data_IF_847298888416
#
_entry.id   IF_847298888416
#
_cell.length_a   1.000
_cell.length_b   1.000
_cell.length_c   1.000
_cell.angle_alpha   90.00
_cell.angle_beta   90.00
_cell.angle_gamma   90.00
#
_symmetry.space_group_name_H-M   'P 1'
#
loop_
_entity.id
_entity.type
_entity.pdbx_description
1 polymer ?
#
# COMPACT_ATOMS: atom_id res chain seq x y z
N UNK A 1 100.96 9.00 34.58
CA UNK A 1 99.18 8.72 34.29
C UNK A 1 98.86 9.66 33.54
N UNK A 2 98.47 9.49 32.73
CA UNK A 2 98.90 11.16 31.02
C UNK A 2 97.05 10.95 30.87
N UNK A 3 97.04 12.12 31.44
CA UNK A 3 95.21 13.11 31.26
C UNK A 3 94.81 13.17 29.87
N UNK A 4 93.97 13.12 29.52
CA UNK A 4 93.24 13.60 28.34
C UNK A 4 91.98 14.35 28.33
N UNK A 5 91.88 15.10 27.44
CA UNK A 5 91.40 16.65 27.68
C UNK A 5 89.56 16.18 26.85
N UNK A 6 88.59 16.39 26.76
CA UNK A 6 87.36 17.14 26.55
C UNK A 6 87.31 17.26 25.53
N UNK A 7 86.14 16.98 24.04
CA UNK A 7 85.68 16.91 23.31
C UNK A 7 83.98 17.13 23.43
N UNK A 8 83.86 18.48 22.88
CA UNK A 8 82.43 18.82 22.81
C UNK A 8 81.26 17.99 21.47
N UNK A 9 80.46 17.85 21.52
CA UNK A 9 79.29 17.53 20.47
C UNK A 9 78.47 18.16 20.62
N UNK A 10 78.04 19.37 19.70
CA UNK A 10 76.99 19.77 19.42
C UNK A 10 75.78 18.82 18.59
N UNK A 11 74.56 19.18 19.29
CA UNK A 11 73.32 18.28 19.11
C UNK A 11 72.29 19.56 18.17
N UNK A 12 72.33 19.39 16.66
CA UNK A 12 71.69 20.35 15.46
C UNK A 12 70.41 19.70 16.58
N UNK A 13 69.57 21.01 16.20
CA UNK A 13 67.81 20.90 16.57
C UNK A 13 67.23 20.66 15.32
N UNK A 14 66.45 19.48 14.88
CA UNK A 14 65.30 19.02 14.24
C UNK A 14 64.04 19.24 15.00
N UNK A 15 62.95 19.77 13.81
CA UNK A 15 62.07 20.27 13.72
C UNK A 15 61.36 19.71 13.60
N UNK A 16 60.24 18.96 14.21
CA UNK A 16 59.34 17.83 14.21
C UNK A 16 57.98 18.35 13.73
N UNK A 17 57.58 17.93 12.27
CA UNK A 17 56.71 18.28 12.05
C UNK A 17 55.68 17.69 12.62
N UNK A 18 54.45 17.86 13.32
CA UNK A 18 53.74 16.52 13.41
C UNK A 18 52.50 17.17 12.56
N UNK A 19 52.42 15.85 11.39
CA UNK A 19 51.33 15.60 10.93
C UNK A 19 49.97 15.38 11.73
N UNK A 20 48.73 16.33 12.23
CA UNK A 20 47.91 15.96 12.54
C UNK A 20 46.97 15.56 11.59
N UNK A 21 46.82 14.57 11.59
CA UNK A 21 45.86 13.23 10.62
C UNK A 21 44.33 13.76 11.39
N UNK A 22 43.56 14.95 11.19
CA UNK A 22 42.50 15.12 11.34
C UNK A 22 41.68 13.94 11.17
N UNK A 23 41.40 12.97 11.78
CA UNK A 23 40.37 11.75 11.89
C UNK A 23 38.84 12.52 11.63
N UNK A 24 38.42 12.74 10.34
CA UNK A 24 36.78 13.46 10.53
C UNK A 24 36.18 11.60 10.38
N UNK A 25 35.72 11.58 11.62
CA UNK A 25 34.48 10.51 11.48
C UNK A 25 33.33 10.76 10.90
N UNK A 26 33.01 10.31 10.00
CA UNK A 26 31.49 10.70 9.31
C UNK A 26 30.82 9.76 10.35
N UNK A 27 30.27 10.67 11.26
CA UNK A 27 29.01 10.81 12.08
C UNK A 27 28.06 10.19 10.97
N UNK A 28 27.65 9.05 11.15
CA UNK A 28 25.78 8.96 10.47
C UNK A 28 25.17 9.87 11.21
N UNK A 29 24.28 10.47 10.31
CA UNK A 29 23.07 11.15 10.71
C UNK A 29 22.45 10.59 12.30
N UNK A 30 22.42 11.12 13.40
CA UNK A 30 21.76 10.64 14.50
C UNK A 30 20.30 10.53 13.95
N UNK A 31 19.44 9.26 14.73
CA UNK A 31 18.38 10.13 14.65
C UNK A 31 17.50 11.38 14.24
N UNK A 32 17.18 11.73 13.70
CA UNK A 32 16.17 13.11 13.98
C UNK A 32 15.01 12.73 14.81
N UNK A 33 15.08 13.23 16.28
CA UNK A 33 13.31 12.68 17.11
C UNK A 33 12.42 13.78 16.62
N UNK A 34 11.35 12.56 16.29
CA UNK A 34 10.08 12.92 15.98
C UNK A 34 8.97 13.72 16.74
N UNK A 35 8.60 14.90 15.34
CA UNK A 35 7.49 15.46 15.97
C UNK A 35 6.76 14.57 16.56
N UNK A 36 5.67 15.03 17.70
CA UNK A 36 5.21 13.75 18.14
C UNK A 36 3.31 13.77 17.32
N UNK A 37 2.72 14.21 15.86
CA UNK A 37 2.04 14.28 15.66
C UNK A 37 2.05 13.97 14.14
N UNK A 38 3.08 13.37 13.87
CA UNK A 38 3.63 12.75 12.34
C UNK A 38 3.51 11.26 12.41
N UNK A 39 2.81 10.34 11.27
CA UNK A 39 3.03 9.76 10.43
C UNK A 39 4.61 8.92 10.48
N UNK A 40 5.16 7.71 10.29
CA UNK A 40 6.30 6.86 10.85
C UNK A 40 6.31 5.77 9.87
N UNK A 41 7.68 5.65 9.25
CA UNK A 41 7.89 4.50 8.74
C UNK A 41 8.98 3.75 10.00
N UNK A 42 8.46 2.68 9.58
CA UNK A 42 8.85 1.25 10.55
C UNK A 42 8.97 0.14 10.17
N UNK A 43 10.17 -0.51 10.47
CA UNK A 43 10.33 -1.74 9.97
C UNK A 43 9.72 -3.15 10.96
N UNK A 44 8.51 -3.91 10.93
CA UNK A 44 8.08 -4.36 12.05
C UNK A 44 7.15 -5.67 11.54
N UNK A 45 7.35 -6.79 11.75
CA UNK A 45 6.85 -8.08 11.69
C UNK A 45 7.51 -8.64 10.02
N UNK A 46 8.70 -8.01 9.80
CA UNK A 46 9.24 -8.54 8.40
C UNK A 46 9.39 -7.65 7.41
N UNK A 47 8.47 -6.84 7.50
CA UNK A 47 7.68 -5.40 6.29
C UNK A 47 8.16 -4.35 7.02
N UNK A 48 8.23 -3.29 5.99
CA UNK A 48 8.58 -2.02 6.03
C UNK A 48 6.63 -1.25 6.55
N UNK A 49 6.26 -0.91 6.87
CA UNK A 49 5.00 0.13 7.43
C UNK A 49 5.07 1.70 7.33
N UNK A 50 4.30 2.20 6.78
CA UNK A 50 3.84 3.52 6.83
C UNK A 50 2.50 3.58 8.04
N UNK A 51 2.53 4.36 9.54
CA UNK A 51 1.52 4.19 10.46
C UNK A 51 1.33 5.53 10.87
N UNK A 52 0.08 5.76 10.42
CA UNK A 52 -0.23 7.45 10.61
C UNK A 52 -0.28 7.49 12.36
N UNK A 53 -0.28 8.79 12.72
CA UNK A 53 -0.85 9.27 14.02
C UNK A 53 -2.36 9.34 14.14
N UNK A 54 -3.00 8.80 15.18
CA UNK A 54 -4.42 9.16 15.48
C UNK A 54 -4.61 10.73 15.03
N UNK A 55 -5.56 10.83 14.65
CA UNK A 55 -6.06 12.29 14.18
C UNK A 55 -5.71 12.97 13.16
N UNK A 56 -4.63 12.19 12.15
CA UNK A 56 -3.91 12.82 10.89
C UNK A 56 -4.19 12.75 10.74
N UNK A 57 -5.22 14.11 9.48
CA UNK A 57 -5.36 13.67 8.30
C UNK A 57 -4.39 13.40 7.08
N UNK A 58 -4.53 12.80 6.57
CA UNK A 58 -3.01 11.85 5.54
C UNK A 58 -3.54 12.11 4.18
N UNK A 59 -2.83 12.30 3.21
CA UNK A 59 -2.70 12.23 1.40
C UNK A 59 -1.62 11.79 1.18
N UNK A 60 -1.37 10.94 1.73
CA UNK A 60 -0.34 9.62 1.23
C UNK A 60 -0.31 9.14 -0.56
N UNK A 61 1.07 9.41 -0.95
CA UNK A 61 1.30 9.08 -2.08
C UNK A 61 2.67 8.06 -2.31
N UNK A 62 2.50 6.66 -2.53
CA UNK A 62 3.57 6.20 -2.48
C UNK A 62 4.25 5.28 -4.02
N UNK A 63 4.79 6.42 -4.63
CA UNK A 63 6.07 5.87 -5.81
C UNK A 63 6.85 4.89 -5.65
N UNK A 64 7.16 4.34 -6.67
CA UNK A 64 8.35 3.11 -6.46
C UNK A 64 9.23 3.31 -7.63
N UNK A 65 10.41 2.78 -8.12
CA UNK A 65 11.15 2.51 -9.06
C UNK A 65 12.03 1.25 -8.62
N UNK A 66 12.71 0.23 -9.62
CA UNK A 66 13.43 -0.58 -9.24
C UNK A 66 14.91 0.01 -9.69
N UNK A 67 15.86 0.00 -8.97
CA UNK A 67 17.00 0.14 -8.99
C UNK A 67 18.25 -0.77 -8.66
N UNK A 68 18.58 -1.32 -9.70
CA UNK A 68 19.93 -2.57 -9.54
C UNK A 68 20.98 -1.89 -8.75
N UNK A 69 21.80 -2.53 -7.96
CA UNK A 69 22.90 -2.05 -6.96
C UNK A 69 23.50 -3.11 -7.09
N UNK A 70 25.11 -2.99 -7.44
CA UNK A 70 26.60 -3.87 -7.98
C UNK A 70 26.54 -5.06 -8.44
N UNK A 71 26.95 -5.15 -9.50
CA UNK A 71 27.08 -7.01 -10.09
C UNK A 71 26.14 -7.32 -10.82
N UNK A 72 25.25 -6.75 -10.73
CA UNK A 72 23.55 -7.22 -11.61
C UNK A 72 22.76 -8.04 -10.63
N UNK A 73 22.80 -8.45 -9.56
CA UNK A 73 22.46 -9.69 -8.72
C UNK A 73 21.72 -8.46 -7.04
N UNK A 74 22.14 -7.55 -6.91
CA UNK A 74 20.82 -6.79 -5.94
C UNK A 74 20.29 -5.85 -6.36
N UNK A 75 18.64 -6.45 -6.33
CA UNK A 75 17.88 -5.41 -7.19
C UNK A 75 17.24 -4.52 -5.50
N UNK A 76 16.17 -3.60 -5.56
CA UNK A 76 15.60 -2.83 -4.72
C UNK A 76 14.48 -1.99 -5.50
N UNK A 77 13.71 -2.51 -4.65
CA UNK A 77 12.37 -1.51 -4.43
C UNK A 77 12.74 -0.06 -3.78
N UNK A 78 12.55 1.40 -4.54
CA UNK A 78 13.15 2.62 -4.00
C UNK A 78 11.55 3.11 -3.97
N UNK A 79 11.05 2.99 -2.91
CA UNK A 79 9.92 3.73 -2.74
C UNK A 79 9.59 4.81 -2.09
N UNK A 80 8.73 5.78 -2.55
CA UNK A 80 9.13 6.85 -1.93
C UNK A 80 7.24 7.38 -1.34
N UNK A 81 7.39 7.80 -0.19
CA UNK A 81 6.63 7.81 0.39
C UNK A 81 6.49 9.70 0.12
N UNK A 82 5.43 10.12 -0.22
CA UNK A 82 4.78 11.63 0.14
C UNK A 82 3.58 11.75 0.81
N UNK A 83 3.42 12.48 2.28
CA UNK A 83 2.16 12.86 2.84
C UNK A 83 2.50 14.50 2.95
N UNK A 84 1.33 14.50 3.15
CA UNK A 84 1.25 16.24 3.38
C UNK A 84 1.49 16.68 4.79
N UNK A 85 1.63 15.69 5.51
CA UNK A 85 2.68 16.25 7.10
C UNK A 85 3.87 15.45 7.07
N UNK A 86 5.12 16.07 7.74
CA UNK A 86 6.14 15.63 8.14
C UNK A 86 6.07 14.03 8.42
N UNK A 87 6.64 13.06 7.97
CA UNK A 87 6.99 11.43 8.04
C UNK A 87 8.01 11.17 8.89
N UNK A 88 7.88 10.70 10.10
CA UNK A 88 9.17 10.26 10.61
C UNK A 88 9.55 8.93 10.49
N UNK A 89 10.99 9.03 10.61
CA UNK A 89 11.74 7.81 9.85
C UNK A 89 12.08 7.06 11.00
N UNK A 90 11.37 5.55 11.92
CA UNK A 90 12.28 4.95 12.61
C UNK A 90 13.42 4.50 12.75
N UNK A 91 14.06 4.03 13.57
CA UNK A 91 15.59 3.53 13.29
C UNK A 91 15.14 1.81 13.00
N UNK A 92 14.65 1.39 13.03
CA UNK A 92 14.28 0.30 12.45
C UNK A 92 14.04 0.22 11.01
N UNK A 93 13.17 1.45 10.14
CA UNK A 93 13.20 1.44 8.99
C UNK A 93 14.32 1.81 8.62
N UNK A 94 15.31 2.84 9.23
CA UNK A 94 16.54 3.37 8.64
C UNK A 94 17.68 2.05 8.49
N UNK A 95 17.33 1.37 9.47
CA UNK A 95 18.76 0.38 9.48
C UNK A 95 18.75 -1.10 8.76
N UNK A 96 17.14 -1.00 8.30
CA UNK A 96 16.60 -2.42 7.54
C UNK A 96 16.37 -2.15 6.18
N UNK A 97 15.76 -1.04 5.78
CA UNK A 97 14.92 -0.25 4.49
C UNK A 97 15.81 0.68 4.09
N UNK A 98 16.66 1.02 4.24
CA UNK A 98 17.28 2.10 4.10
C UNK A 98 16.63 3.93 3.91
N UNK A 99 15.56 3.55 4.89
CA UNK A 99 14.71 4.79 4.75
C UNK A 99 15.65 6.26 4.82
N UNK A 100 15.55 7.15 4.16
CA UNK A 100 16.02 7.92 4.50
C UNK A 100 15.49 9.52 4.14
N UNK A 101 15.68 10.21 4.21
CA UNK A 101 15.09 12.15 3.80
C UNK A 101 15.67 12.32 2.69
N UNK A 102 15.50 12.38 1.48
CA UNK A 102 15.96 13.18 0.02
C UNK A 102 16.28 14.33 0.39
N UNK A 103 15.49 14.87 1.13
CA UNK A 103 16.15 16.43 1.80
C UNK A 103 16.09 16.90 3.07
N UNK A 104 16.97 17.57 3.81
CA UNK A 104 16.59 17.83 5.44
C UNK A 104 16.01 18.66 5.40
N UNK A 105 15.42 19.68 4.68
CA UNK A 105 14.46 20.90 4.92
C UNK A 105 12.69 20.14 4.27
N UNK A 106 12.74 19.15 4.35
CA UNK A 106 11.49 18.48 3.30
C UNK A 106 11.46 17.20 3.98
N UNK A 107 10.86 17.18 5.34
CA UNK A 107 10.22 15.57 5.87
C UNK A 107 8.84 15.14 5.61
N UNK A 108 7.89 16.03 4.74
CA UNK A 108 7.01 14.89 4.44
C UNK A 108 7.33 14.35 3.10
N UNK A 109 8.75 14.07 2.93
CA UNK A 109 8.92 12.87 1.87
C UNK A 109 10.20 12.33 2.40
N UNK A 110 9.69 10.66 2.36
CA UNK A 110 10.73 9.79 3.09
C UNK A 110 11.01 8.83 2.04
N UNK A 111 11.98 8.34 1.80
CA UNK A 111 13.00 7.25 0.49
C UNK A 111 13.20 6.31 1.06
N UNK A 112 13.04 5.16 0.99
CA UNK A 112 13.56 3.71 1.52
C UNK A 112 13.69 2.96 -0.17
N UNK A 113 14.91 2.24 0.32
CA UNK A 113 15.35 0.78 -0.56
C UNK A 113 14.91 -0.49 0.40
N UNK A 114 14.35 -0.83 -0.22
CA UNK A 114 13.77 -2.31 0.17
C UNK A 114 14.29 -3.39 -0.47
N UNK A 115 14.89 -4.46 -0.14
CA UNK A 115 16.00 -5.23 -1.08
C UNK A 115 15.08 -6.26 -1.52
N UNK A 116 15.25 -6.70 -2.73
CA UNK A 116 14.77 -7.97 -3.57
C UNK A 116 15.39 -8.85 -3.39
N UNK A 117 15.24 -10.03 -2.47
CA UNK A 117 16.16 -11.42 -3.11
C UNK A 117 15.86 -12.06 -4.12
N UNK A 118 16.96 -12.25 -4.67
CA UNK A 118 17.60 -13.15 -5.56
C UNK A 118 16.37 -14.56 -5.49
N UNK A 119 15.13 -14.44 -6.32
CA UNK A 119 14.10 -15.64 -5.90
C UNK A 119 12.96 -15.69 -5.49
N UNK A 120 13.05 -14.28 -4.83
CA UNK A 120 11.79 -13.93 -3.93
C UNK A 120 10.53 -13.80 -5.00
N UNK A 121 8.96 -14.42 -4.57
CA UNK A 121 8.29 -14.07 -4.90
C UNK A 121 7.43 -12.34 -4.93
N UNK A 122 8.22 -11.81 -4.45
CA UNK A 122 7.82 -10.41 -4.46
C UNK A 122 6.99 -9.76 -3.56
N UNK A 123 6.52 -10.58 -2.69
CA UNK A 123 5.20 -10.63 -1.96
C UNK A 123 4.75 -9.70 -0.76
N UNK A 124 5.89 -9.15 -0.55
CA UNK A 124 5.91 -8.55 0.88
C UNK A 124 6.79 -7.40 1.30
N UNK A 125 6.49 -6.37 0.28
CA UNK A 125 7.26 -4.96 -0.22
C UNK A 125 6.62 -3.98 0.93
N UNK A 126 5.48 -3.55 1.49
CA UNK A 126 5.09 -2.61 2.64
C UNK A 126 4.07 -2.60 2.49
N UNK A 127 3.38 -2.03 3.90
CA UNK A 127 1.94 -1.57 4.03
C UNK A 127 1.64 -0.43 4.47
N UNK A 128 0.43 -0.38 4.49
CA UNK A 128 0.23 1.34 5.07
C UNK A 128 -1.18 1.60 5.89
N UNK A 129 -1.23 1.91 6.99
CA UNK A 129 -1.74 2.23 8.13
C UNK A 129 -2.46 3.52 8.37
N UNK A 130 -3.53 3.84 7.97
CA UNK A 130 -3.74 5.15 7.82
C UNK A 130 -4.61 6.36 8.91
N UNK A 131 -4.91 5.03 9.70
CA UNK A 131 -4.96 5.44 11.26
C UNK A 131 -6.71 6.08 11.15
N UNK A 132 -6.87 6.94 12.16
CA UNK A 132 -7.90 7.18 12.04
C UNK A 132 -8.06 9.08 11.52
N UNK A 133 -9.17 9.24 10.44
CA UNK A 133 -9.78 10.47 10.27
C UNK A 133 -10.60 9.96 8.53
N UNK A 134 -10.72 11.08 7.74
CA UNK A 134 -11.09 11.05 6.29
C UNK A 134 -9.25 11.20 5.72
N UNK A 135 -8.64 10.10 5.17
CA UNK A 135 -7.14 9.63 4.47
C UNK A 135 -7.66 9.36 2.90
N UNK A 136 -6.27 9.66 2.15
CA UNK A 136 -6.16 9.19 0.91
C UNK A 136 -5.04 8.75 1.06
N UNK A 137 -4.65 7.86 0.53
CA UNK A 137 -3.75 7.06 -0.32
C UNK A 137 -3.76 6.81 -1.57
N UNK A 138 -2.56 7.10 -2.57
CA UNK A 138 -2.94 7.07 -4.20
C UNK A 138 -1.21 5.68 -4.58
N UNK A 139 -1.77 5.21 -5.02
CA UNK A 139 -0.59 3.97 -5.76
C UNK A 139 -0.83 4.52 -6.79
N UNK A 140 0.40 4.96 -7.76
CA UNK A 140 0.31 5.25 -9.52
C UNK A 140 0.41 4.01 -9.81
N UNK A 141 -0.38 3.87 -11.70
CA UNK A 141 -0.62 2.79 -12.12
C UNK A 141 1.02 2.56 -12.72
N UNK A 142 2.28 3.02 -12.58
CA UNK A 142 3.50 2.16 -12.63
C UNK A 142 4.12 1.64 -11.34
N UNK A 143 3.40 1.71 -10.32
CA UNK A 143 3.52 0.76 -9.31
C UNK A 143 3.55 -0.33 -9.10
N UNK A 144 4.21 -1.23 -9.52
CA UNK A 144 4.38 -3.37 -9.18
C UNK A 144 4.60 -3.64 -8.11
N UNK A 145 4.39 -2.76 -7.32
CA UNK A 145 5.03 -3.09 -5.90
C UNK A 145 4.10 -3.82 -5.03
N UNK A 146 3.87 -5.04 -4.38
CA UNK A 146 2.62 -5.40 -3.82
C UNK A 146 2.67 -4.60 -2.31
N UNK A 147 1.76 -3.90 -2.04
CA UNK A 147 1.23 -3.43 -1.00
C UNK A 147 -0.32 -3.38 -0.42
N UNK A 148 -0.61 -3.57 1.30
CA UNK A 148 -1.53 -3.88 1.63
C UNK A 148 -1.97 -2.48 2.17
N UNK A 149 -3.37 -1.43 2.12
CA UNK A 149 -3.58 -0.34 2.33
C UNK A 149 -4.33 -0.56 3.20
N UNK A 150 -4.64 -0.21 4.70
CA UNK A 150 -5.22 -0.01 5.82
C UNK A 150 -5.83 1.58 5.53
N UNK A 151 -7.24 1.80 5.31
CA UNK A 151 -7.83 3.18 5.51
C UNK A 151 -8.18 3.28 7.09
N UNK A 152 -8.76 2.68 7.71
CA UNK A 152 -9.00 2.78 9.39
C UNK A 152 -10.36 2.72 9.73
N UNK A 153 -10.15 4.14 10.37
CA UNK A 153 -11.93 4.77 10.52
C UNK A 153 -11.79 5.75 10.01
N UNK A 154 -13.13 6.40 9.37
CA UNK A 154 -12.99 7.04 8.47
C UNK A 154 -13.67 6.80 7.09
N UNK A 155 -14.59 8.05 6.39
CA UNK A 155 -14.41 7.16 4.94
C UNK A 155 -13.16 8.13 4.35
N UNK A 156 -12.30 7.07 3.76
CA UNK A 156 -11.21 7.41 2.93
C UNK A 156 -11.12 7.13 2.00
N UNK A 157 -10.19 6.96 1.01
CA UNK A 157 -10.00 7.27 -0.63
C UNK A 157 -8.60 6.15 -0.73
N UNK A 158 -8.85 5.58 -1.56
CA UNK A 158 -7.84 4.42 -1.47
C UNK A 158 -7.62 3.96 -3.18
N UNK A 159 -6.82 4.56 -3.47
CA UNK A 159 -6.72 4.52 -5.17
C UNK A 159 -5.25 3.61 -5.49
N UNK A 160 -5.57 1.96 -6.09
CA UNK A 160 -4.45 1.12 -5.81
C UNK A 160 -4.09 0.80 -7.57
N UNK A 161 -3.40 -0.43 -7.75
CA UNK A 161 -3.02 -0.68 -8.53
C UNK A 161 -3.69 -2.31 -8.93
N UNK A 162 -3.93 -3.21 -9.76
CA UNK A 162 -4.16 -4.73 -9.63
C UNK A 162 -3.05 -5.43 -8.42
N UNK A 163 -2.28 -5.00 -8.35
CA UNK A 163 -1.37 -5.28 -7.35
C UNK A 163 -1.65 -5.11 -5.99
N UNK A 164 -2.03 -4.24 -5.51
CA UNK A 164 -3.04 -3.95 -4.15
C UNK A 164 -3.86 -4.57 -3.50
N UNK A 165 -4.12 -4.77 -2.37
CA UNK A 165 -5.22 -4.83 -1.96
C UNK A 165 -5.14 -3.74 -0.53
N UNK A 166 -6.52 -3.42 -0.95
CA UNK A 166 -7.23 -2.29 -0.43
C UNK A 166 -8.81 -2.45 0.79
N UNK A 167 -8.10 -2.00 1.94
CA UNK A 167 -8.80 -2.35 3.06
C UNK A 167 -9.40 -1.11 3.35
N UNK A 168 -10.79 -0.68 3.54
CA UNK A 168 -11.21 0.43 4.19
C UNK A 168 -11.73 0.52 5.23
N UNK A 169 -12.09 -0.20 5.95
CA UNK A 169 -12.68 -0.86 7.58
C UNK A 169 -13.75 -0.06 7.81
N UNK A 170 -13.58 0.60 8.52
CA UNK A 170 -15.08 1.38 9.24
C UNK A 170 -14.81 3.11 8.73
N UNK A 171 -16.18 3.11 8.05
CA UNK A 171 -16.36 4.25 7.12
C UNK A 171 -16.86 3.93 5.92
N UNK A 172 -17.56 5.29 5.04
CA UNK A 172 -17.87 4.90 3.87
C UNK A 172 -16.80 5.01 3.31
N UNK A 173 -15.88 4.30 2.28
CA UNK A 173 -14.92 4.60 1.97
C UNK A 173 -15.08 4.54 0.19
N UNK A 174 -14.35 4.97 -0.51
CA UNK A 174 -14.15 4.77 -2.16
C UNK A 174 -12.73 4.19 -2.10
N UNK A 175 -12.72 2.83 -2.81
CA UNK A 175 -11.56 1.85 -3.33
C UNK A 175 -11.67 1.98 -4.52
N UNK A 176 -10.68 2.25 -5.57
CA UNK A 176 -10.32 2.66 -6.91
C UNK A 176 -9.38 1.48 -7.02
N UNK A 177 -9.48 0.05 -7.81
CA UNK A 177 -8.64 -0.83 -8.29
C UNK A 177 -8.49 -2.00 -7.15
N UNK A 178 -7.33 -2.55 -6.72
CA UNK A 178 -7.51 -3.43 -5.94
C UNK A 178 -7.39 -5.17 -6.74
N UNK A 179 -6.36 -6.14 -6.32
CA UNK A 179 -6.67 -7.39 -6.97
C UNK A 179 -5.69 -8.26 -6.22
N UNK A 180 -4.44 -7.72 -5.93
CA UNK A 180 -3.74 -8.17 -4.92
C UNK A 180 -2.95 -9.78 -5.19
N UNK A 181 -2.39 -10.06 -4.70
CA UNK A 181 -1.71 -11.37 -4.85
C UNK A 181 -2.81 -12.49 -4.04
N UNK A 182 -2.85 -13.33 -4.67
CA UNK A 182 -3.71 -14.65 -4.39
C UNK A 182 -4.96 -14.58 -4.65
N UNK A 183 -5.54 -13.45 -5.44
CA UNK A 183 -7.00 -13.04 -6.00
C UNK A 183 -7.83 -12.23 -4.70
N UNK A 184 -7.54 -11.51 -3.80
CA UNK A 184 -7.91 -11.01 -2.43
C UNK A 184 -8.06 -9.33 -3.35
N UNK A 185 -9.03 -8.60 -3.85
CA UNK A 185 -8.80 -7.49 -3.82
C UNK A 185 -9.06 -6.45 -2.67
N UNK A 186 -10.68 -5.62 -3.50
CA UNK A 186 -11.19 -4.56 -2.59
C UNK A 186 -11.90 -5.29 -1.58
N UNK A 187 -11.84 -4.65 -0.16
CA UNK A 187 -12.57 -4.95 0.41
C UNK A 187 -12.95 -3.17 1.72
N UNK A 188 -14.38 -3.19 1.33
CA UNK A 188 -15.03 -1.97 1.93
C UNK A 188 -15.02 -2.28 3.41
N UNK A 189 -15.64 -2.61 4.40
CA UNK A 189 -15.49 -3.14 5.19
C UNK A 189 -17.17 -2.92 6.51
N UNK A 190 -17.09 -1.72 6.87
CA UNK A 190 -18.34 -1.62 7.46
C UNK A 190 -18.50 0.09 7.35
N UNK A 191 -19.66 0.38 6.36
CA UNK A 191 -20.26 1.49 5.86
C UNK A 191 -20.88 1.16 4.52
N UNK A 192 -21.05 2.39 4.02
CA UNK A 192 -21.32 2.42 2.70
C UNK A 192 -20.60 2.76 1.72
N UNK A 193 -19.93 1.41 1.55
CA UNK A 193 -18.26 2.06 0.41
C UNK A 193 -19.04 1.99 -1.06
N UNK A 194 -17.66 2.48 -1.56
CA UNK A 194 -17.70 2.47 -3.48
C UNK A 194 -16.74 1.67 -3.89
N UNK A 195 -16.80 0.62 -4.56
CA UNK A 195 -15.37 -0.43 -4.65
C UNK A 195 -15.42 -0.58 -6.35
N UNK A 196 -14.55 0.19 -6.97
CA UNK A 196 -14.50 0.81 -8.56
C UNK A 196 -13.67 0.16 -9.39
N UNK A 197 -13.20 -1.33 -9.74
CA UNK A 197 -12.35 -1.63 -10.91
C UNK A 197 -11.80 -2.52 -10.35
N UNK A 198 -11.69 -3.37 -9.27
CA UNK A 198 -11.23 -4.36 -8.83
C UNK A 198 -10.79 -5.82 -9.38
N UNK A 199 -9.88 -5.80 -10.03
CA UNK A 199 -9.08 -6.82 -10.90
C UNK A 199 -9.52 -8.28 -10.41
N UNK A 200 -10.01 -8.72 -9.54
CA UNK A 200 -10.75 -9.68 -9.21
C UNK A 200 -11.79 -10.37 -8.44
N UNK A 201 -11.45 -9.54 -7.37
CA UNK A 201 -12.81 -9.85 -6.06
C UNK A 201 -13.12 -8.43 -5.22
N UNK A 202 -14.28 -7.93 -5.37
CA UNK A 202 -14.62 -7.08 -4.59
C UNK A 202 -15.46 -7.53 -2.94
N UNK A 203 -15.30 -7.03 -2.11
CA UNK A 203 -15.79 -6.91 -0.96
C UNK A 203 -16.54 -5.75 -0.13
N UNK A 204 -18.02 -5.75 -0.29
CA UNK A 204 -18.43 -4.60 0.02
C UNK A 204 -18.64 -4.53 1.50
N UNK A 205 -19.05 -5.37 2.53
CA UNK A 205 -18.79 -6.07 3.89
C UNK A 205 -20.10 -5.43 4.40
N UNK A 206 -20.30 -4.28 5.30
CA UNK A 206 -21.75 -4.04 6.06
C UNK A 206 -22.15 -2.92 6.03
N UNK A 207 -23.20 -2.47 5.76
CA UNK A 207 -24.04 -1.18 5.00
C UNK A 207 -24.19 -1.14 3.37
N UNK A 208 -24.97 -0.21 3.06
CA UNK A 208 -25.75 -0.21 1.61
C UNK A 208 -24.06 -0.20 0.11
N UNK A 209 -23.45 -1.00 -0.24
CA UNK A 209 -22.40 -0.79 -0.76
C UNK A 209 -22.49 -0.62 -2.93
N UNK A 210 -21.83 0.17 -3.04
CA UNK A 210 -21.63 0.12 -5.11
C UNK A 210 -20.25 -0.66 -5.17
N UNK A 211 -20.50 -1.72 -5.61
CA UNK A 211 -19.44 -2.37 -6.15
C UNK A 211 -19.44 -2.32 -7.51
N UNK A 212 -18.47 -2.69 -8.34
CA UNK A 212 -18.16 -1.76 -10.14
C UNK A 212 -16.80 -2.93 -10.27
N UNK A 213 -17.10 -4.31 -11.11
CA UNK A 213 -15.73 -4.70 -11.59
C UNK A 213 -15.11 -3.98 -12.62
N UNK A 214 -14.04 -4.89 -13.22
CA UNK A 214 -12.99 -3.92 -14.41
C UNK A 214 -14.18 -4.03 -15.17
N UNK A 215 -14.37 -3.29 -16.76
CA UNK A 215 -14.39 -3.50 -17.70
C UNK A 215 -13.00 -4.02 -18.31
N UNK A 216 -12.92 -5.01 -18.19
CA UNK A 216 -11.30 -5.81 -18.96
C UNK A 216 -11.96 -6.06 -20.66
N UNK A 217 -11.25 -5.63 -21.62
CA UNK A 217 -11.54 -6.48 -23.26
C UNK A 217 -11.01 -8.05 -22.79
N UNK A 218 -10.09 -8.43 -22.10
CA UNK A 218 -9.32 -9.76 -22.38
C UNK A 218 -10.81 -11.29 -21.58
N UNK A 219 -11.58 -9.98 -21.06
CA UNK A 219 -13.22 -11.29 -20.67
C UNK A 219 -13.04 -11.29 -19.72
N UNK A 220 -11.91 -11.49 -18.33
CA UNK A 220 -11.52 -11.63 -16.66
C UNK A 220 -12.71 -11.74 -16.38
N UNK A 221 -13.27 -12.30 -15.52
CA UNK A 221 -14.66 -13.06 -14.21
C UNK A 221 -13.92 -11.83 -13.36
N UNK A 222 -15.07 -11.41 -12.77
CA UNK A 222 -15.11 -10.23 -11.37
C UNK A 222 -15.41 -11.39 -10.68
N UNK A 223 -15.38 -11.33 -9.44
CA UNK A 223 -16.33 -11.94 -7.97
C UNK A 223 -16.66 -10.21 -7.46
N UNK A 224 -18.29 -10.23 -7.72
CA UNK A 224 -18.97 -8.85 -6.54
C UNK A 224 -19.52 -10.12 -5.41
N UNK A 225 -19.17 -9.22 -4.23
CA UNK A 225 -20.01 -9.71 -3.31
C UNK A 225 -20.51 -8.41 -2.31
N UNK A 226 -21.75 -8.07 -2.01
CA UNK A 226 -21.99 -6.78 -1.57
C UNK A 226 -22.05 -7.17 -0.21
N UNK A 227 -22.72 -8.03 0.47
CA UNK A 227 -22.76 -8.25 1.84
C UNK A 227 -23.68 -8.21 2.78
N UNK A 228 -23.87 -7.29 3.92
CA UNK A 228 -25.12 -6.81 4.59
C UNK A 228 -25.20 -5.94 4.26
N UNK A 229 -26.46 -5.43 3.30
CA UNK A 229 -27.02 -3.77 3.05
C UNK A 229 -28.19 -4.00 1.85
N UNK A 230 -28.36 -3.09 1.17
CA UNK A 230 -29.19 -3.07 0.09
C UNK A 230 -28.00 -2.88 -0.64
N UNK A 231 -27.62 -3.54 -1.64
CA UNK A 231 -26.25 -3.28 -2.17
C UNK A 231 -26.86 -3.14 -3.71
N UNK A 232 -25.40 -2.63 -4.68
CA UNK A 232 -25.41 -2.61 -5.98
C UNK A 232 -24.54 -2.73 -6.69
N UNK A 233 -24.51 -4.03 -7.69
CA UNK A 233 -23.34 -4.30 -7.96
C UNK A 233 -23.29 -4.58 -9.17
N UNK A 234 -22.32 -4.19 -10.34
CA UNK A 234 -21.91 -4.30 -11.48
C UNK A 234 -20.76 -4.88 -12.23
N UNK A 235 -21.33 -6.22 -13.09
CA UNK A 235 -20.63 -7.27 -13.81
C UNK A 235 -19.42 -6.67 -14.26
N UNK A 236 -20.06 -6.00 -15.53
CA UNK A 236 -19.50 -5.19 -16.66
C UNK A 236 -19.16 -6.09 -17.67
N UNK A 237 -18.14 -6.91 -18.03
CA UNK A 237 -17.96 -7.71 -19.11
C UNK A 237 -16.72 -8.32 -19.02
N UNK A 238 -17.06 -9.86 -19.01
CA UNK A 238 -16.58 -10.82 -18.52
C UNK A 238 -17.72 -12.34 -18.02
N UNK A 239 -17.19 -13.34 -17.68
CA UNK A 239 -18.21 -14.03 -17.21
C UNK A 239 -18.02 -14.44 -15.76
N UNK A 240 -19.19 -13.16 -15.34
CA UNK A 240 -19.08 -13.15 -13.99
C UNK A 240 -19.64 -13.49 -12.17
N UNK A 241 -19.54 -13.42 -11.63
CA UNK A 241 -19.78 -13.73 -10.09
C UNK A 241 -20.63 -13.01 -9.18
N UNK A 242 -21.74 -13.05 -8.74
CA UNK A 242 -22.00 -11.71 -8.38
C UNK A 242 -23.30 -12.57 -7.30
N UNK A 243 -22.88 -12.22 -5.80
CA UNK A 243 -23.38 -11.97 -4.50
C UNK A 243 -24.17 -10.90 -4.32
N UNK A 244 -25.21 -10.65 -3.68
CA UNK A 244 -25.82 -9.60 -3.50
C UNK A 244 -25.74 -9.90 -1.60
N UNK A 245 -26.00 -11.04 -1.20
CA UNK A 245 -25.87 -11.12 0.32
C UNK A 245 -27.27 -11.00 1.52
N UNK A 246 -27.46 -10.13 2.21
CA UNK A 246 -28.50 -10.01 2.84
C UNK A 246 -29.01 -8.46 2.63
N UNK A 247 -30.41 -8.17 2.34
CA UNK A 247 -30.90 -6.98 2.33
C UNK A 247 -31.85 -7.06 0.88
N UNK A 248 -31.68 -5.80 0.28
CA UNK A 248 -32.80 -5.87 -1.35
C UNK A 248 -31.64 -5.03 -2.18
N UNK A 249 -31.05 -6.12 -2.93
CA UNK A 249 -29.84 -6.07 -3.64
C UNK A 249 -30.52 -5.86 -5.07
N UNK A 250 -29.85 -4.92 -5.82
CA UNK A 250 -29.55 -4.37 -7.05
C UNK A 250 -28.48 -4.73 -8.08
N UNK A 251 -28.24 -5.94 -8.70
CA UNK A 251 -27.15 -6.97 -9.04
C UNK A 251 -27.47 -6.84 -10.90
N UNK A 252 -26.39 -6.49 -11.79
CA UNK A 252 -26.61 -5.96 -13.01
C UNK A 252 -25.05 -7.19 -13.11
N UNK A 253 -25.24 -8.34 -14.25
CA UNK A 253 -24.15 -9.50 -14.72
C UNK A 253 -23.83 -8.35 -15.69
N UNK A 254 -24.50 -7.22 -16.91
CA UNK A 254 -24.33 -6.95 -18.19
C UNK A 254 -23.71 -8.02 -19.30
N UNK A 255 -22.54 -7.79 -19.74
CA UNK A 255 -22.01 -8.55 -20.66
C UNK A 255 -21.64 -10.02 -20.86
N UNK A 256 -21.16 -10.98 -20.33
CA UNK A 256 -21.31 -12.72 -20.93
C UNK A 256 -22.25 -13.42 -19.99
N UNK A 257 -21.55 -14.69 -19.74
CA UNK A 257 -22.29 -15.62 -18.63
C UNK A 257 -22.20 -15.53 -17.67
N UNK A 258 -23.17 -15.23 -17.18
CA UNK A 258 -23.00 -14.28 -15.45
C UNK A 258 -23.26 -15.74 -14.49
N UNK A 259 -22.89 -15.67 -13.43
CA UNK A 259 -23.91 -16.11 -12.16
C UNK A 259 -24.12 -15.01 -11.26
N UNK A 260 -25.53 -15.24 -11.20
CA UNK A 260 -26.13 -14.26 -10.05
C UNK A 260 -26.50 -14.57 -9.32
N UNK A 261 -26.24 -14.42 -7.49
CA UNK A 261 -26.82 -14.51 -6.49
C UNK A 261 -27.42 -14.09 -6.00
N UNK A 262 -29.13 -13.23 -5.45
CA UNK A 262 -29.56 -12.63 -4.59
C UNK A 262 -29.07 -12.37 -3.23
N UNK A 263 -29.65 -13.89 -2.53
CA UNK A 263 -29.08 -14.27 -1.89
C UNK A 263 -30.21 -13.99 -0.87
N UNK A 264 -30.52 -13.35 0.40
CA UNK A 264 -31.69 -13.08 1.20
C UNK A 264 -32.19 -11.93 1.15
N UNK A 265 -33.25 -11.49 0.71
CA UNK A 265 -34.38 -10.60 0.63
C UNK A 265 -34.89 -10.09 -0.77
N UNK A 266 -35.19 -9.40 -0.87
CA UNK A 266 -36.20 -8.78 -2.09
C UNK A 266 -35.22 -8.39 -3.09
N UNK A 267 -34.87 -8.90 -4.14
CA UNK A 267 -33.90 -8.62 -5.15
C UNK A 267 -34.48 -8.50 -6.17
N UNK A 268 -33.14 -7.39 -7.02
CA UNK A 268 -33.88 -7.19 -8.35
C UNK A 268 -32.28 -7.57 -9.25
N UNK A 269 -32.34 -8.31 -9.77
CA UNK A 269 -31.47 -9.12 -10.99
C UNK A 269 -31.74 -8.81 -11.92
N UNK A 270 -30.60 -8.45 -13.18
CA UNK A 270 -30.11 -8.29 -14.41
C UNK A 270 -29.32 -9.59 -14.74
N UNK A 271 -29.42 -10.45 -15.56
CA UNK A 271 -28.16 -11.30 -16.23
C UNK A 271 -27.83 -10.49 -17.43
N UNK A 272 -28.40 -10.18 -18.36
CA UNK A 272 -27.94 -9.39 -19.38
C UNK A 272 -27.78 -10.10 -20.74
N UNK A 273 -27.21 -9.81 -21.97
CA UNK A 273 -26.49 -10.85 -23.01
C UNK A 273 -25.84 -11.80 -22.56
N UNK A 274 -26.32 -12.65 -22.46
CA UNK A 274 -25.38 -14.23 -22.28
C UNK A 274 -26.13 -15.35 -22.15
N UNK A 275 -25.72 -16.30 -21.22
CA UNK A 275 -26.17 -18.02 -20.92
C UNK A 275 -25.58 -17.58 -19.27
N UNK A 276 -26.98 -16.96 -18.65
CA UNK A 276 -26.42 -16.86 -17.20
C UNK A 276 -27.65 -17.50 -16.43
N UNK A 277 -26.54 -17.46 -15.06
CA UNK A 277 -27.49 -18.34 -14.05
C UNK A 277 -27.84 -17.48 -12.85
N UNK A 278 -29.25 -16.68 -12.88
CA UNK A 278 -29.73 -16.19 -12.17
C UNK A 278 -30.37 -16.70 -10.85
N UNK A 279 -30.69 -16.42 -9.74
CA UNK A 279 -30.91 -16.90 -8.47
C UNK A 279 -31.56 -16.17 -7.79
N UNK A 280 -32.56 -15.15 -7.25
CA UNK A 280 -33.01 -14.43 -6.55
C UNK A 280 -32.62 -15.09 -4.69
N UNK A 281 -33.40 -16.09 -4.44
CA UNK A 281 -32.75 -16.98 -2.91
C UNK A 281 -34.47 -16.48 -2.21
N UNK A 282 -34.17 -16.40 -1.00
CA UNK A 282 -35.22 -16.40 0.11
C UNK A 282 -35.80 -14.84 -0.05
N UNK A 283 -37.08 -14.77 -0.28
CA UNK A 283 -37.85 -13.46 -0.75
C UNK A 283 -38.90 -13.14 -1.96
N UNK A 284 -38.64 -11.80 -2.42
CA UNK A 284 -39.69 -11.57 -3.49
C UNK A 284 -38.97 -10.86 -4.78
N UNK A 285 -38.31 -11.93 -4.88
CA UNK A 285 -37.54 -11.20 -6.02
C UNK A 285 -37.87 -11.05 -7.63
N UNK A 286 -37.56 -10.39 -8.25
CA UNK A 286 -37.72 -9.65 -9.63
C UNK A 286 -36.21 -10.16 -10.72
N UNK A 287 -36.53 -11.37 -11.76
CA UNK A 287 -35.11 -11.79 -12.13
C UNK A 287 -35.74 -11.40 -13.74
N UNK A 288 -34.78 -10.51 -14.37
CA UNK A 288 -34.77 -10.57 -16.02
C UNK A 288 -33.69 -11.33 -16.15
N UNK A 289 -33.43 -12.21 -17.46
CA UNK A 289 -33.00 -12.48 -18.16
C UNK A 289 -33.05 -11.88 -19.70
N UNK A 290 -32.15 -11.22 -20.87
CA UNK A 290 -32.29 -10.98 -21.95
C UNK A 290 -31.86 -11.47 -22.94
#
# INVERSE_FOLDING_TARGET
MRTHRRIATATTTALTLALALGAAALTAPAAQAATPTAGSLRHTGGELWYKATTGQANRLTVSMKIEVRDNDLDAYYILTFRDRAPITIDKSAADKDECVYPSATDLTVARCAVHIPVGSDDTDIYDVDLGDGNDTATIPANNHAYAAIYGGKGNDVLIGTGWDVLYGQDGNDHLVGGGGVWGLGALGGAGNDVLTGCSNACYGGAGNDSLTGEDNEDGDRNILNGGDGNDVAYGRSGDDLIYGGRGNDRLYGEKGNDRIYGNSGNDLIHGGPGKDILSGGPGKDRVYQN
#
